data_IF_818808156130
#
_entry.id   IF_818808156130
#
_cell.length_a   1.000
_cell.length_b   1.000
_cell.length_c   1.000
_cell.angle_alpha   90.00
_cell.angle_beta   90.00
_cell.angle_gamma   90.00
#
_symmetry.space_group_name_H-M   'P 1'
#
loop_
_entity.id
_entity.type
_entity.pdbx_description
1 polymer ?
#
# COMPACT_ATOMS: atom_id res chain seq x y z
N UNK A 1 2.28 -19.61 23.59
CA UNK A 1 2.22 -18.38 22.80
C UNK A 1 0.85 -18.87 22.68
N UNK A 2 0.28 -17.72 22.31
CA UNK A 2 -1.34 -17.37 21.24
C UNK A 2 -0.66 -17.45 19.82
N UNK A 3 -1.48 -18.46 19.18
CA UNK A 3 -0.69 -18.30 17.69
C UNK A 3 -2.16 -17.28 16.75
N UNK A 4 -1.98 -16.07 16.18
CA UNK A 4 -3.02 -15.37 16.10
C UNK A 4 -3.74 -15.87 14.76
N UNK A 5 -4.99 -15.66 14.72
CA UNK A 5 -5.55 -16.66 13.54
C UNK A 5 -6.02 -16.10 12.03
N UNK A 6 -4.68 -15.45 11.88
CA UNK A 6 -5.07 -14.55 10.39
C UNK A 6 -5.33 -15.24 9.33
N UNK A 7 -6.74 -14.46 9.02
CA UNK A 7 -7.54 -14.60 7.87
C UNK A 7 -7.27 -13.95 6.38
N UNK A 8 -6.97 -14.69 5.73
CA UNK A 8 -5.87 -14.18 4.31
C UNK A 8 -7.46 -13.90 3.21
N UNK A 9 -8.11 -12.86 2.24
CA UNK A 9 -8.71 -12.81 1.31
C UNK A 9 -8.13 -12.37 0.18
N UNK A 10 -8.54 -12.75 -1.10
CA UNK A 10 -8.19 -12.00 -2.49
C UNK A 10 -8.90 -11.34 -2.94
N UNK A 11 -9.85 -9.57 -2.96
CA UNK A 11 -10.47 -9.23 -3.74
C UNK A 11 -10.42 -8.04 -4.70
N UNK A 12 -10.94 -7.88 -5.76
CA UNK A 12 -11.26 -7.14 -6.69
C UNK A 12 -12.46 -6.33 -6.11
N UNK A 13 -11.54 -4.87 -5.80
CA UNK A 13 -12.35 -3.73 -5.45
C UNK A 13 -10.97 -2.31 -5.75
N UNK A 14 -11.55 -1.13 -5.89
CA UNK A 14 -11.18 0.09 -6.39
C UNK A 14 -10.39 0.35 -4.44
N UNK A 15 -9.06 0.34 -4.64
CA UNK A 15 -8.05 0.78 -3.77
C UNK A 15 -8.32 1.79 -2.68
N UNK A 16 -9.08 2.88 -3.74
CA UNK A 16 -9.88 4.16 -3.07
C UNK A 16 -11.50 4.21 -2.68
N UNK A 17 -11.69 2.58 -2.64
CA UNK A 17 -13.30 2.37 -1.86
C UNK A 17 -13.01 1.00 -0.73
N UNK A 18 -11.95 1.21 -0.46
CA UNK A 18 -11.77 -0.15 0.67
C UNK A 18 -11.70 -0.19 1.94
N UNK A 19 -12.55 -0.82 2.73
CA UNK A 19 -12.69 0.02 4.04
C UNK A 19 -11.98 -0.97 4.98
N UNK A 20 -11.52 -0.37 6.00
CA UNK A 20 -10.67 -1.03 7.55
C UNK A 20 -9.80 0.09 7.97
N UNK A 21 -9.01 -0.49 8.89
CA UNK A 21 -7.94 0.09 9.81
C UNK A 21 -6.71 0.34 9.11
N UNK A 22 -6.03 -0.43 8.00
CA UNK A 22 -4.96 0.56 7.61
C UNK A 22 -4.64 -0.05 6.08
N UNK A 23 -4.75 0.63 5.11
CA UNK A 23 -4.87 0.32 3.56
C UNK A 23 -2.97 0.33 3.78
N UNK A 24 -2.07 -0.63 3.43
CA UNK A 24 -0.78 -1.16 2.79
C UNK A 24 -0.34 -0.79 1.42
N UNK A 25 0.11 0.03 0.89
CA UNK A 25 0.22 0.29 -0.43
C UNK A 25 2.01 -0.03 -0.42
N UNK A 26 1.78 -1.09 -1.05
CA UNK A 26 3.62 -0.78 -1.72
C UNK A 26 4.41 -0.77 -3.12
N UNK A 27 5.07 0.25 -2.73
CA UNK A 27 5.55 1.38 -3.80
C UNK A 27 7.09 1.15 -3.61
N UNK A 28 7.37 1.63 -5.45
CA UNK A 28 8.96 1.17 -5.83
C UNK A 28 9.41 2.53 -5.72
N UNK A 29 11.01 2.79 -5.63
CA UNK A 29 11.58 4.31 -6.05
C UNK A 29 10.41 4.91 -7.64
N UNK A 30 10.57 4.49 -8.69
CA UNK A 30 9.60 4.88 -9.67
C UNK A 30 8.19 4.98 -9.41
N UNK A 31 7.94 4.52 -8.76
CA UNK A 31 5.69 4.92 -8.25
C UNK A 31 6.00 6.01 -7.45
N UNK A 32 6.79 6.49 -6.63
CA UNK A 32 7.40 7.63 -6.21
C UNK A 32 7.11 9.25 -6.99
N UNK A 33 7.03 8.67 -8.37
CA UNK A 33 7.44 9.63 -9.35
C UNK A 33 6.38 10.50 -9.58
N UNK A 34 7.07 12.04 -9.27
CA UNK A 34 5.83 12.76 -9.18
C UNK A 34 6.07 13.95 -10.37
N UNK A 35 4.88 14.41 -10.95
CA UNK A 35 5.00 15.68 -12.25
C UNK A 35 5.30 16.65 -11.39
N UNK A 36 5.46 18.14 -12.03
CA UNK A 36 6.17 19.73 -11.92
C UNK A 36 5.15 19.84 -11.28
N UNK A 37 3.44 19.50 -11.04
CA UNK A 37 2.65 20.59 -9.83
C UNK A 37 2.94 19.29 -8.17
N UNK A 38 3.88 18.39 -8.76
CA UNK A 38 4.10 17.88 -7.52
C UNK A 38 3.25 16.24 -7.22
N UNK A 39 2.37 15.97 -7.78
CA UNK A 39 1.34 15.13 -7.77
C UNK A 39 2.17 13.64 -8.24
N UNK A 40 1.19 13.15 -8.11
CA UNK A 40 1.96 11.21 -8.32
C UNK A 40 1.72 11.05 -9.70
N UNK A 41 2.62 10.43 -10.50
CA UNK A 41 2.76 9.68 -11.58
C UNK A 41 1.61 8.50 -12.05
N UNK A 42 2.34 7.70 -10.75
CA UNK A 42 2.00 6.66 -10.89
C UNK A 42 0.01 6.74 -10.46
N UNK A 43 -0.98 6.09 -11.52
CA UNK A 43 -2.34 6.15 -11.60
C UNK A 43 -3.00 5.44 -10.53
N UNK A 44 -2.63 5.07 -9.69
CA UNK A 44 -2.70 4.51 -8.41
C UNK A 44 -2.93 5.42 -7.07
N UNK A 45 -1.66 5.48 -6.90
CA UNK A 45 -1.18 6.76 -6.47
C UNK A 45 -2.39 7.98 -6.35
N UNK A 46 -2.00 8.74 -7.63
CA UNK A 46 -2.59 9.78 -8.45
C UNK A 46 -3.88 9.46 -8.29
N UNK A 47 -4.88 8.60 -7.97
CA UNK A 47 -6.49 8.03 -7.79
C UNK A 47 -6.58 8.35 -6.28
N UNK A 48 -5.84 7.84 -5.30
CA UNK A 48 -5.91 7.76 -4.09
C UNK A 48 -5.54 8.97 -3.05
N UNK A 49 -4.73 9.97 -4.03
CA UNK A 49 -4.55 10.54 -3.41
C UNK A 49 -5.15 12.00 -3.74
N UNK A 50 -5.50 12.36 -4.59
CA UNK A 50 -6.81 13.01 -5.42
C UNK A 50 -8.11 12.83 -4.98
N UNK A 51 -8.52 11.62 -4.15
CA UNK A 51 -9.99 11.37 -3.48
C UNK A 51 -8.92 12.35 -2.16
N UNK A 52 -7.98 12.06 -1.13
CA UNK A 52 -7.74 12.74 -0.42
C UNK A 52 -7.24 14.09 -0.05
N UNK A 53 -7.48 14.58 -1.09
CA UNK A 53 -6.97 16.42 -1.38
C UNK A 53 -5.59 16.57 -1.25
N UNK A 54 -4.74 15.53 -1.85
CA UNK A 54 -3.62 15.65 -2.33
C UNK A 54 -2.75 15.60 -0.92
N UNK A 55 -2.87 15.24 0.24
CA UNK A 55 -2.04 14.87 1.47
C UNK A 55 -1.13 13.99 1.36
N UNK A 56 -2.03 12.67 0.38
CA UNK A 56 -0.54 11.74 0.28
C UNK A 56 1.00 12.03 -0.31
N UNK A 57 0.78 12.97 -1.40
CA UNK A 57 2.01 13.63 -2.10
C UNK A 57 2.10 14.68 -1.70
N UNK A 58 2.04 15.37 0.10
CA UNK A 58 2.09 16.83 0.32
C UNK A 58 3.21 15.55 1.65
N UNK A 59 2.68 14.64 2.43
CA UNK A 59 3.32 13.89 3.27
C UNK A 59 4.52 13.25 3.44
N UNK A 60 3.98 12.78 1.76
CA UNK A 60 5.58 11.59 1.36
C UNK A 60 6.47 12.69 0.72
N UNK A 61 6.70 14.27 0.49
CA UNK A 61 7.52 15.04 0.37
C UNK A 61 7.93 15.92 1.76
N UNK A 62 7.11 15.56 2.78
CA UNK A 62 7.70 16.39 3.86
C UNK A 62 8.43 14.81 4.97
N UNK A 63 8.21 13.60 4.49
CA UNK A 63 8.89 12.74 5.45
C UNK A 63 10.42 12.17 4.41
N UNK A 64 10.39 13.12 3.56
CA UNK A 64 11.48 12.65 2.52
C UNK A 64 11.17 10.95 1.79
N UNK A 65 10.01 10.40 2.21
CA UNK A 65 9.38 9.16 1.25
C UNK A 65 9.69 9.14 0.02
N UNK A 66 10.49 8.12 -0.43
CA UNK A 66 11.13 8.31 -1.90
C UNK A 66 11.03 6.80 -2.21
N UNK A 67 10.05 6.01 -1.64
CA UNK A 67 10.24 4.59 -1.67
C UNK A 67 11.03 3.73 -1.65
N UNK A 68 11.81 3.40 -1.45
CA UNK A 68 13.42 3.40 -0.75
C UNK A 68 13.21 1.92 0.46
N UNK A 69 14.30 0.97 0.35
CA UNK A 69 13.82 -0.17 1.24
C UNK A 69 13.91 0.34 2.42
N UNK A 70 12.46 -0.29 3.41
CA UNK A 70 13.13 0.14 5.10
C UNK A 70 12.42 1.70 5.05
N UNK A 71 11.79 2.18 4.08
CA UNK A 71 10.82 3.53 4.33
C UNK A 71 9.59 3.39 4.81
N UNK A 72 8.88 3.62 5.42
CA UNK A 72 7.39 3.15 5.85
C UNK A 72 6.70 4.29 6.74
N UNK A 73 5.58 5.31 5.52
CA UNK A 73 4.97 6.43 6.28
C UNK A 73 3.79 5.70 6.56
N UNK A 74 2.80 6.34 7.64
CA UNK A 74 1.95 5.71 7.71
C UNK A 74 0.48 7.07 7.99
N UNK A 75 -0.20 7.47 7.55
CA UNK A 75 -1.05 8.45 7.49
C UNK A 75 -2.44 8.22 8.01
N UNK A 76 -2.53 8.92 8.77
CA UNK A 76 -3.97 8.73 9.45
C UNK A 76 -5.09 9.59 8.49
N UNK A 77 -6.10 9.25 7.78
CA UNK A 77 -6.96 9.77 6.97
C UNK A 77 -8.37 10.25 7.58
N UNK A 78 -9.27 11.18 7.29
CA UNK A 78 -10.64 11.12 7.89
C UNK A 78 -11.05 11.02 6.54
N UNK A 79 -12.40 10.90 5.95
CA UNK A 79 -13.18 10.92 5.29
C UNK A 79 -13.14 10.05 4.00
N UNK A 80 -12.30 9.06 4.42
CA UNK A 80 -11.54 8.06 3.33
C UNK A 80 -12.37 6.57 4.16
N UNK A 81 -12.45 5.53 3.48
CA UNK A 81 -12.89 4.60 3.69
C UNK A 81 -11.66 3.24 5.06
N UNK A 82 -10.83 3.43 4.12
CA UNK A 82 -9.37 3.23 5.29
C UNK A 82 -9.37 3.91 6.48
N UNK A 83 -9.18 3.84 7.55
CA UNK A 83 -8.94 4.54 8.58
C UNK A 83 -7.13 5.23 8.75
N UNK A 84 -6.63 4.84 7.78
CA UNK A 84 -5.02 5.17 7.98
C UNK A 84 -4.76 4.52 6.20
N UNK A 85 -3.73 5.04 5.94
CA UNK A 85 -3.10 4.66 4.64
C UNK A 85 -1.60 4.72 4.85
N UNK A 86 -1.26 3.16 4.83
CA UNK A 86 0.54 3.27 4.76
C UNK A 86 1.37 3.13 3.15
N UNK A 87 2.13 3.62 3.14
CA UNK A 87 3.24 3.51 2.01
C UNK A 87 4.61 2.76 2.71
N UNK A 88 4.86 1.83 1.79
CA UNK A 88 6.13 1.09 1.86
C UNK A 88 6.75 0.85 0.97
N UNK A 89 8.11 1.30 1.18
CA UNK A 89 9.32 1.44 0.07
C UNK A 89 9.57 0.43 -0.11
N UNK A 90 10.06 -0.45 -1.04
CA UNK A 90 9.99 -1.48 -2.06
C UNK A 90 11.82 -1.38 -2.59
N UNK A 91 12.15 -0.22 -3.05
CA UNK A 91 13.28 0.30 -3.37
C UNK A 91 12.68 0.35 -5.37
N UNK A 92 13.91 0.22 -5.58
CA UNK A 92 14.55 -0.18 -7.37
C UNK A 92 13.68 -0.64 -7.77
N UNK A 93 13.13 -2.05 -7.38
CA UNK A 93 12.43 -3.56 -7.77
C UNK A 93 12.24 -4.11 -7.12
N UNK A 94 10.88 -4.88 -6.42
CA UNK A 94 10.73 -5.54 -5.90
C UNK A 94 10.41 -7.20 -6.10
N UNK A 95 11.93 -7.52 -6.94
CA UNK A 95 12.24 -8.95 -7.49
C UNK A 95 12.67 -10.03 -6.86
N UNK A 96 12.87 -10.06 -5.30
CA UNK A 96 12.64 -11.05 -4.50
C UNK A 96 12.20 -11.13 -3.69
N UNK A 97 12.04 -12.50 -2.62
CA UNK A 97 11.30 -12.29 -1.62
C UNK A 97 11.21 -11.57 -0.28
N UNK A 98 13.09 -11.50 -0.17
CA UNK A 98 13.24 -9.94 0.56
C UNK A 98 12.03 -9.08 0.88
N UNK A 99 12.45 -8.57 0.26
CA UNK A 99 11.57 -7.07 0.04
C UNK A 99 10.54 -7.32 -0.28
N UNK A 100 9.70 -8.51 0.13
CA UNK A 100 8.10 -8.60 0.38
C UNK A 100 8.50 -9.19 1.88
N UNK A 101 9.18 -9.73 2.52
CA UNK A 101 9.55 -10.38 3.91
C UNK A 101 9.45 -9.15 4.09
N UNK A 102 10.47 -7.85 3.93
CA UNK A 102 10.14 -6.82 5.04
C UNK A 102 9.02 -5.84 5.04
N UNK A 103 8.44 -6.14 3.92
CA UNK A 103 6.57 -5.49 3.15
C UNK A 103 5.74 -5.97 4.57
N UNK A 104 5.87 -7.50 4.63
CA UNK A 104 4.68 -7.67 5.97
C UNK A 104 5.65 -7.40 6.92
N UNK A 105 6.68 -7.65 7.59
CA UNK A 105 6.77 -7.39 8.86
C UNK A 105 6.72 -5.33 9.07
N UNK A 106 7.06 -4.72 8.14
CA UNK A 106 6.29 -3.54 8.17
C UNK A 106 5.57 -2.93 8.61
N UNK A 107 4.17 -4.18 7.50
CA UNK A 107 2.67 -4.11 7.59
C UNK A 107 2.22 -4.58 9.06
N UNK A 108 2.88 -5.57 9.52
CA UNK A 108 2.34 -6.45 11.22
C UNK A 108 2.95 -5.04 12.04
N UNK A 109 4.11 -4.45 12.15
CA UNK A 109 4.85 -3.16 12.89
C UNK A 109 3.09 -1.95 13.17
N UNK A 110 3.14 -1.74 11.62
CA UNK A 110 1.91 -0.81 11.75
C UNK A 110 1.01 -1.23 12.19
N UNK A 111 0.12 -2.33 11.94
CA UNK A 111 -0.81 -2.79 12.37
C UNK A 111 -1.17 -3.12 13.80
N UNK A 112 0.10 -3.22 14.40
CA UNK A 112 0.19 -3.50 15.97
C UNK A 112 -0.03 -2.43 16.72
N UNK A 113 0.45 -0.97 15.97
CA UNK A 113 1.03 -0.07 16.74
C UNK A 113 -0.51 0.85 16.59
N UNK A 114 -1.05 0.31 15.21
CA UNK A 114 -2.38 1.08 15.41
C UNK A 114 -4.20 0.40 15.48
N UNK A 115 -3.44 -0.72 16.72
CA UNK A 115 -4.74 -1.79 16.80
C UNK A 115 -5.66 -2.34 15.82
N UNK A 116 -4.89 -2.26 14.40
CA UNK A 116 -5.66 -2.82 13.50
C UNK A 116 -6.15 -4.43 14.05
N UNK A 117 -7.86 -4.54 13.35
CA UNK A 117 -7.86 -5.51 13.25
C UNK A 117 -8.17 -6.24 11.17
N UNK A 118 -8.52 -4.87 10.54
CA UNK A 118 -8.63 -4.98 9.27
C UNK A 118 -7.59 -4.62 8.25
N UNK A 119 -6.54 -5.16 7.41
CA UNK A 119 -5.75 -4.42 7.15
C UNK A 119 -5.99 -4.97 5.12
N UNK A 120 -5.66 -3.87 4.31
CA UNK A 120 -5.63 -4.28 2.91
C UNK A 120 -4.42 -4.28 2.37
N UNK A 121 -4.01 -4.86 2.19
CA UNK A 121 -2.61 -5.21 0.93
C UNK A 121 -2.60 -5.12 -0.57
N UNK A 122 -1.64 -4.18 -0.56
CA UNK A 122 -2.08 -3.49 -2.41
C UNK A 122 -0.47 -3.21 -2.83
N UNK A 123 -0.40 -3.30 -4.64
CA UNK A 123 0.80 -2.85 -4.94
C UNK A 123 1.03 -1.85 -6.04
N UNK A 124 1.43 -0.42 -5.53
CA UNK A 124 1.60 0.22 -7.35
C UNK A 124 1.70 -0.30 -8.15
N UNK A 125 2.41 -1.15 -8.69
CA UNK A 125 2.98 -1.61 -9.72
C UNK A 125 3.03 -3.15 -9.96
N UNK A 126 2.86 -3.56 -11.50
CA UNK A 126 2.51 -4.26 -11.46
C UNK A 126 3.75 -5.75 -11.66
N UNK A 127 3.29 -6.13 -10.92
CA UNK A 127 4.40 -7.59 -11.09
C UNK A 127 3.92 -8.39 -11.92
N UNK A 128 5.07 -8.69 -12.83
CA UNK A 128 4.71 -9.65 -13.54
C UNK A 128 5.09 -11.18 -13.57
N UNK A 129 5.38 -11.62 -12.15
CA UNK A 129 4.96 -13.40 -12.03
C UNK A 129 3.88 -13.26 -11.97
N UNK A 130 2.87 -12.59 -11.40
CA UNK A 130 1.52 -12.61 -10.86
C UNK A 130 0.80 -12.74 -12.79
N UNK A 131 1.24 -12.57 -13.80
CA UNK A 131 1.02 -12.40 -14.66
C UNK A 131 0.72 -13.71 -15.72
N UNK A 132 1.15 -14.61 -14.78
CA UNK A 132 1.03 -15.92 -14.94
C UNK A 132 -0.46 -16.61 -14.43
N UNK A 133 -0.68 -16.23 -13.68
CA UNK A 133 -1.90 -16.92 -12.80
C UNK A 133 -3.07 -15.53 -12.95
N UNK A 134 -2.79 -14.84 -12.76
CA UNK A 134 -4.11 -13.59 -13.02
C UNK A 134 -4.32 -13.05 -14.67
N UNK A 135 -4.19 -14.08 -15.42
CA UNK A 135 -3.48 -13.51 -16.73
C UNK A 135 -5.07 -13.74 -17.63
N UNK A 136 -6.67 -13.65 -16.55
CA UNK A 136 -7.52 -13.36 -17.07
C UNK A 136 -8.64 -12.30 -17.00
N UNK A 137 -8.39 -11.64 -17.12
CA UNK A 137 -9.39 -10.05 -17.16
C UNK A 137 -8.68 -9.52 -15.34
N UNK A 138 -8.70 -8.91 -14.33
CA UNK A 138 -9.49 -8.11 -13.53
C UNK A 138 -8.11 -6.79 -12.88
N UNK A 139 -8.94 -6.09 -12.23
CA UNK A 139 -8.26 -4.79 -11.91
C UNK A 139 -7.85 -4.33 -10.61
N UNK A 140 -6.57 -4.72 -10.23
CA UNK A 140 -6.28 -4.94 -8.81
C UNK A 140 -7.20 -5.61 -7.91
N UNK A 141 -5.87 -6.33 -7.14
CA UNK A 141 -6.37 -7.58 -6.32
C UNK A 141 -5.67 -6.73 -4.81
N UNK A 142 -6.79 -6.24 -3.98
CA UNK A 142 -6.35 -5.91 -2.16
C UNK A 142 -6.26 -7.15 -1.44
N UNK A 143 -5.15 -7.58 -0.80
CA UNK A 143 -5.45 -9.06 0.32
C UNK A 143 -5.74 -8.26 1.48
N UNK A 144 -6.94 -8.67 1.67
CA UNK A 144 -7.75 -8.71 3.00
C UNK A 144 -6.93 -9.54 4.10
N UNK A 145 -6.19 -8.57 5.02
CA UNK A 145 -6.14 -9.53 6.46
C UNK A 145 -6.99 -9.19 7.57
N UNK A 146 -7.51 -10.17 8.00
CA UNK A 146 -7.98 -10.07 9.21
C UNK A 146 -7.44 -10.56 10.23
N UNK A 147 -6.84 -9.91 11.41
CA UNK A 147 -5.90 -10.13 12.78
C UNK A 147 -6.62 -10.74 14.02
#
# INVERSE_FOLDING_TARGET
>A
MCVDKIALSAKEIDVAEWKGDILAVGVTEKDMTKDDNKRFENSLLKNLDTKLGGHLSEASSEEDFTGKPGQSMVLRVPDHGAKRIGFIGLGKSAANAYAFGNFGEAIAAASKNAKASNVGIVLAFYVMILNFLFRLYYKFIIMDLII
#
